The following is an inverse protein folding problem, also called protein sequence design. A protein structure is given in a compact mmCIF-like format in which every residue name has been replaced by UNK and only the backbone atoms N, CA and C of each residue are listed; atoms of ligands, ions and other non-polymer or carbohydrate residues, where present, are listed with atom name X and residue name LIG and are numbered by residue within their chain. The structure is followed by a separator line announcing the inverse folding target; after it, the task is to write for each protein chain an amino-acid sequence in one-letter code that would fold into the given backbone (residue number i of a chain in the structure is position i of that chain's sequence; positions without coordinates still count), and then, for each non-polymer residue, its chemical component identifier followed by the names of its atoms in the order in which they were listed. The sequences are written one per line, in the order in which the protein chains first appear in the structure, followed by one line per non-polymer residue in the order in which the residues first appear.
data_IF_621888336339
#
_entry.id   IF_621888336339
#
_cell.length_a   1.000
_cell.length_b   1.000
_cell.length_c   1.000
_cell.angle_alpha   90.00
_cell.angle_beta   90.00
_cell.angle_gamma   90.00
#
_symmetry.space_group_name_H-M   'P 1'
#
loop_
_entity.id
_entity.type
_entity.pdbx_description
1 polymer ?
#
# COMPACT_ATOMS: atom_id res chain seq x y z
N UNK A 1 -1.08 -16.62 -33.98
CA UNK A 1 -1.32 -17.04 -32.62
C UNK A 1 -1.18 -16.74 -31.50
N UNK A 2 -1.42 -15.96 -30.88
CA UNK A 2 -0.92 -15.77 -29.02
C UNK A 2 -0.85 -16.94 -28.52
N UNK A 3 0.43 -17.14 -28.07
CA UNK A 3 0.52 -18.71 -27.07
C UNK A 3 0.35 -18.01 -25.59
N UNK A 4 -0.18 -18.75 -24.91
CA UNK A 4 0.06 -18.43 -23.39
C UNK A 4 1.65 -18.78 -22.77
N UNK A 5 2.61 -18.56 -22.05
CA UNK A 5 3.63 -18.61 -21.91
C UNK A 5 4.11 -17.79 -20.74
N UNK A 6 3.62 -18.46 -19.62
CA UNK A 6 4.42 -18.09 -17.97
C UNK A 6 6.01 -18.28 -18.15
N UNK A 7 6.52 -18.97 -18.69
CA UNK A 7 8.16 -19.22 -19.01
C UNK A 7 8.55 -18.13 -19.47
N UNK A 8 8.35 -17.15 -20.19
CA UNK A 8 8.98 -16.18 -21.10
C UNK A 8 8.83 -15.15 -20.50
N UNK A 9 8.34 -14.01 -19.37
CA UNK A 9 8.68 -13.35 -18.81
C UNK A 9 8.86 -13.26 -17.17
N UNK A 10 9.49 -12.66 -16.36
CA UNK A 10 8.89 -12.40 -15.11
C UNK A 10 8.38 -11.02 -14.87
N UNK A 11 7.13 -10.79 -14.10
CA UNK A 11 6.48 -10.34 -14.02
C UNK A 11 6.96 -9.40 -12.76
N UNK A 12 7.27 -8.20 -12.29
CA UNK A 12 6.95 -7.82 -10.89
C UNK A 12 6.34 -6.46 -10.66
N UNK A 13 5.72 -6.21 -10.22
CA UNK A 13 4.64 -5.02 -10.07
C UNK A 13 4.41 -3.93 -8.69
N UNK A 14 4.64 -2.88 -8.36
CA UNK A 14 4.70 -1.86 -7.26
C UNK A 14 3.76 -1.24 -7.53
N UNK A 15 2.19 -1.02 -7.04
CA UNK A 15 1.20 0.05 -7.08
C UNK A 15 1.89 1.38 -6.17
N UNK A 16 1.52 2.48 -6.48
CA UNK A 16 1.34 3.37 -5.87
C UNK A 16 0.82 3.74 -4.44
N UNK A 17 2.02 3.69 -3.19
CA UNK A 17 1.79 3.89 -2.07
C UNK A 17 1.57 5.40 -1.32
N UNK A 18 0.23 6.09 -2.31
CA UNK A 18 0.08 7.54 -2.07
C UNK A 18 1.14 8.68 -2.05
N UNK A 19 1.31 9.70 -1.38
CA UNK A 19 2.44 10.63 -1.77
C UNK A 19 4.16 9.98 -1.82
N UNK A 20 4.41 8.65 -1.17
CA UNK A 20 5.73 8.14 -1.24
C UNK A 20 6.26 7.49 -1.67
N UNK A 21 5.06 6.68 -2.62
CA UNK A 21 5.51 6.02 -4.25
C UNK A 21 4.48 6.71 -4.93
N UNK A 22 4.50 7.39 -5.45
CA UNK A 22 3.19 8.54 -6.21
C UNK A 22 3.27 7.94 -7.72
N UNK A 23 3.44 6.62 -8.15
CA UNK A 23 3.28 5.95 -9.89
C UNK A 23 3.51 4.43 -9.26
N UNK A 24 3.14 4.21 -10.05
CA UNK A 24 2.96 2.29 -10.54
C UNK A 24 4.66 2.22 -11.24
N UNK A 25 4.84 0.78 -10.87
CA UNK A 25 6.40 0.37 -11.36
C UNK A 25 6.14 -1.17 -11.81
N UNK A 26 6.43 -1.21 -13.12
CA UNK A 26 6.52 -2.43 -13.61
C UNK A 26 8.23 -2.88 -13.83
N UNK A 27 8.50 -3.66 -13.66
CA UNK A 27 9.34 -4.73 -13.94
C UNK A 27 9.38 -5.73 -14.70
N UNK A 28 10.01 -5.84 -16.30
CA UNK A 28 9.93 -7.07 -17.10
C UNK A 28 10.91 -7.56 -17.11
N UNK A 29 10.89 -9.11 -17.27
CA UNK A 29 12.34 -9.82 -17.31
C UNK A 29 12.33 -10.40 -18.64
N UNK A 30 12.88 -10.49 -19.86
CA UNK A 30 12.91 -11.67 -20.49
C UNK A 30 13.76 -12.66 -19.99
N UNK A 31 12.88 -13.80 -19.99
CA UNK A 31 13.62 -14.80 -19.53
C UNK A 31 13.72 -15.99 -20.97
N UNK A 32 13.45 -15.54 -21.89
CA UNK A 32 13.82 -16.60 -22.41
C UNK A 32 14.07 -16.47 -24.22
N UNK A 33 14.22 -16.32 -25.13
CA UNK A 33 15.31 -15.51 -26.29
C UNK A 33 15.78 -14.10 -26.27
N UNK A 34 16.53 -13.73 -27.35
CA UNK A 34 16.67 -12.61 -27.62
C UNK A 34 15.37 -11.82 -28.62
N UNK A 35 14.94 -10.70 -28.47
CA UNK A 35 13.66 -10.60 -29.23
C UNK A 35 14.32 -8.89 -29.62
N UNK A 36 13.63 -9.22 -30.77
CA UNK A 36 13.86 -7.74 -31.75
C UNK A 36 12.40 -7.46 -32.40
N UNK A 37 12.51 -5.87 -32.67
CA UNK A 37 11.34 -5.05 -32.90
C UNK A 37 9.94 -5.48 -32.35
N UNK A 38 10.28 -5.38 -30.74
CA UNK A 38 8.93 -5.70 -29.89
C UNK A 38 8.05 -5.07 -29.63
N UNK A 39 6.88 -4.85 -29.41
CA UNK A 39 6.07 -4.58 -29.39
C UNK A 39 5.23 -5.26 -28.01
N UNK A 40 5.37 -4.15 -26.33
CA UNK A 40 4.78 -4.85 -25.67
C UNK A 40 3.61 -4.21 -25.22
N UNK A 41 2.57 -4.84 -24.75
CA UNK A 41 1.26 -4.32 -24.78
C UNK A 41 1.15 -4.86 -23.08
N UNK A 42 0.67 -3.90 -22.42
CA UNK A 42 0.48 -3.59 -20.84
C UNK A 42 -1.11 -3.67 -20.63
N UNK A 43 -2.06 -4.42 -20.03
CA UNK A 43 -3.10 -3.93 -19.40
C UNK A 43 -3.32 -4.28 -18.05
N UNK A 44 -3.53 -3.24 -17.93
CA UNK A 44 -3.51 -2.81 -16.27
C UNK A 44 -5.27 -2.87 -15.76
N UNK A 45 -5.88 -4.13 -14.94
CA UNK A 45 -7.23 -4.39 -14.76
C UNK A 45 -7.01 -4.32 -12.79
N UNK A 46 -8.01 -3.25 -12.69
CA UNK A 46 -9.02 -2.41 -10.99
C UNK A 46 -9.90 -3.58 -11.02
N UNK A 47 -10.31 -3.40 -10.15
CA UNK A 47 -11.42 -4.08 -8.91
C UNK A 47 -12.76 -3.57 -10.17
N UNK A 48 -12.42 -2.15 -10.26
CA UNK A 48 -13.90 -1.59 -10.80
C UNK A 48 -13.38 -0.67 -12.12
N UNK A 49 -14.52 -0.60 -12.93
CA UNK A 49 -13.50 0.41 -14.48
C UNK A 49 -13.03 -0.19 -15.59
N UNK A 50 -13.08 0.82 -16.16
CA UNK A 50 -12.33 -0.36 -17.43
C UNK A 50 -10.59 -0.33 -17.35
N UNK A 51 -10.24 -1.45 -17.88
CA UNK A 51 -9.06 -1.53 -18.13
C UNK A 51 -7.72 -0.58 -18.54
N UNK A 52 -6.62 -0.55 -18.15
CA UNK A 52 -6.20 0.10 -18.59
C UNK A 52 -5.10 -0.17 -19.80
N UNK A 53 -4.70 0.45 -20.96
CA UNK A 53 -4.21 -0.33 -21.64
C UNK A 53 -2.35 0.60 -21.96
N UNK A 54 -1.23 0.21 -22.07
CA UNK A 54 -0.24 0.99 -22.47
C UNK A 54 0.60 0.36 -23.29
N UNK A 55 1.14 0.84 -24.10
CA UNK A 55 1.92 0.11 -25.79
C UNK A 55 3.21 0.69 -25.38
N UNK A 56 4.57 -0.10 -25.10
CA UNK A 56 5.67 -0.09 -25.63
C UNK A 56 6.41 -0.53 -26.82
N UNK A 57 7.68 -0.14 -27.35
CA UNK A 57 8.23 -0.54 -28.56
C UNK A 57 9.46 -0.59 -27.84
N UNK A 58 10.20 -1.67 -28.18
CA UNK A 58 11.69 -2.05 -27.67
C UNK A 58 12.50 -2.79 -28.78
N UNK A 59 13.37 -1.71 -29.40
CA UNK A 59 14.06 -2.31 -30.34
C UNK A 59 14.85 -3.46 -30.40
N UNK A 60 14.87 -3.94 -29.31
CA UNK A 60 16.25 -5.28 -28.85
C UNK A 60 16.02 -5.50 -27.16
N UNK A 61 15.20 -6.44 -27.10
CA UNK A 61 14.93 -7.21 -25.93
C UNK A 61 16.04 -8.49 -25.44
N UNK A 62 17.10 -8.49 -25.16
CA UNK A 62 18.33 -9.50 -24.71
C UNK A 62 17.52 -10.29 -23.75
N UNK A 63 17.91 -11.16 -23.72
CA UNK A 63 17.93 -12.56 -23.13
C UNK A 63 18.18 -12.16 -21.01
N UNK A 64 17.38 -12.37 -20.20
CA UNK A 64 17.98 -12.31 -18.68
C UNK A 64 18.36 -10.27 -18.91
N UNK A 65 17.46 -9.68 -19.41
CA UNK A 65 17.72 -8.32 -19.36
C UNK A 65 16.25 -7.80 -18.65
N UNK A 66 16.40 -6.89 -17.48
CA UNK A 66 14.85 -6.51 -17.26
C UNK A 66 14.95 -5.41 -18.17
N UNK A 67 13.51 -4.78 -17.93
CA UNK A 67 13.18 -3.00 -18.55
C UNK A 67 11.74 -2.86 -17.29
N UNK A 68 11.99 -1.28 -17.30
CA UNK A 68 11.37 -0.57 -16.39
C UNK A 68 10.25 0.20 -17.14
N UNK A 69 8.79 0.24 -16.79
CA UNK A 69 8.10 1.02 -16.91
C UNK A 69 6.95 1.94 -15.77
N UNK A 70 7.11 3.17 -15.63
CA UNK A 70 6.39 3.96 -15.04
C UNK A 70 4.91 4.39 -15.34
N UNK A 71 3.94 4.39 -14.31
CA UNK A 71 2.54 4.11 -14.90
C UNK A 71 2.17 4.98 -13.79
N UNK A 72 1.32 6.26 -14.52
CA UNK A 72 0.97 7.26 -13.89
C UNK A 72 -0.48 7.38 -13.62
N UNK A 73 -0.83 8.07 -12.40
CA UNK A 73 -2.25 8.53 -11.83
C UNK A 73 -2.92 9.30 -12.84
N UNK A 74 -1.93 10.53 -13.69
CA UNK A 74 -2.58 11.43 -14.19
C UNK A 74 -2.74 12.55 -13.18
N UNK A 75 -3.49 13.71 -13.81
CA UNK A 75 -4.14 14.84 -13.23
C UNK A 75 -5.88 15.07 -13.33
N UNK A 76 -5.55 15.25 -12.79
CA UNK A 76 -7.38 15.66 -12.36
C UNK A 76 -7.74 16.81 -13.42
N UNK A 77 -8.59 16.90 -14.15
CA UNK A 77 -9.01 17.98 -14.86
C UNK A 77 -10.57 17.86 -15.17
N UNK A 78 -11.40 19.13 -14.71
CA UNK A 78 -12.79 18.60 -14.85
C UNK A 78 -13.71 17.95 -14.60
N UNK A 79 -13.20 16.81 -13.17
CA UNK A 79 -13.60 16.02 -12.31
C UNK A 79 -13.47 14.75 -13.16
N UNK A 80 -12.55 14.35 -14.79
CA UNK A 80 -11.54 13.58 -15.21
C UNK A 80 -10.13 13.49 -14.96
N UNK A 81 -9.76 12.25 -15.44
CA UNK A 81 -8.30 12.07 -14.98
C UNK A 81 -7.47 11.83 -16.23
N UNK A 82 -6.65 13.43 -16.85
CA UNK A 82 -5.74 13.07 -18.13
C UNK A 82 -4.89 12.81 -17.84
N UNK A 83 -4.38 12.43 -18.62
CA UNK A 83 -2.35 11.87 -18.51
C UNK A 83 -2.54 10.23 -17.98
N UNK A 84 -3.30 10.12 -17.14
CA UNK A 84 -3.37 8.63 -16.76
C UNK A 84 -2.93 7.49 -17.31
N UNK A 85 -1.85 6.70 -16.94
CA UNK A 85 -1.45 5.67 -17.49
C UNK A 85 -1.83 4.28 -16.70
N UNK A 86 -1.87 4.48 -15.69
CA UNK A 86 -2.24 3.66 -14.40
C UNK A 86 -3.73 3.62 -14.49
N UNK A 87 -4.55 2.22 -13.46
CA UNK A 87 -5.49 1.87 -13.08
C UNK A 87 -5.37 2.03 -11.39
N UNK A 88 -6.83 1.89 -10.35
CA UNK A 88 -6.64 2.43 -8.68
C UNK A 88 -6.86 0.74 -8.44
N UNK A 89 -6.26 0.45 -7.46
CA UNK A 89 -6.75 -0.65 -7.20
C UNK A 89 -6.35 -1.93 -8.33
N UNK A 90 -5.15 -2.00 -8.58
CA UNK A 90 -4.45 -2.69 -10.02
C UNK A 90 -5.15 -4.24 -8.97
N UNK A 91 -5.54 -5.11 -9.51
CA UNK A 91 -5.72 -6.32 -9.48
C UNK A 91 -5.00 -7.18 -9.77
N UNK A 92 -4.58 -7.43 -11.23
CA UNK A 92 -4.05 -8.33 -11.80
C UNK A 92 -3.50 -7.23 -13.56
N UNK A 93 -2.49 -7.71 -14.15
CA UNK A 93 -1.67 -7.23 -15.08
C UNK A 93 -1.74 -8.09 -16.21
N UNK A 94 -1.86 -8.12 -17.71
CA UNK A 94 -1.47 -9.09 -18.48
C UNK A 94 -0.28 -8.41 -19.39
N UNK A 95 0.79 -8.68 -20.37
CA UNK A 95 1.18 -8.45 -20.38
C UNK A 95 1.62 -9.80 -22.31
N UNK A 96 1.66 -8.46 -23.34
CA UNK A 96 1.11 -9.18 -24.39
C UNK A 96 2.52 -8.74 -25.19
N UNK A 97 3.34 -9.86 -25.79
CA UNK A 97 4.24 -9.18 -26.45
C UNK A 97 4.33 -9.51 -27.89
N UNK A 98 4.64 -8.91 -28.79
CA UNK A 98 4.73 -9.53 -30.15
C UNK A 98 6.52 -9.16 -31.13
N UNK A 99 7.22 -9.72 -30.86
CA UNK A 99 8.43 -9.66 -31.92
C UNK A 99 8.08 -10.25 -33.17
N UNK A 100 8.95 -10.02 -34.28
CA UNK A 100 9.31 -10.60 -35.68
C UNK A 100 8.96 -11.95 -35.81
N UNK A 101 9.00 -12.84 -34.44
CA UNK A 101 8.88 -14.33 -34.61
C UNK A 101 8.42 -15.05 -34.11
N UNK A 102 7.76 -14.52 -32.88
CA UNK A 102 7.01 -14.84 -31.56
C UNK A 102 5.71 -13.72 -31.26
N UNK A 103 4.85 -14.19 -30.58
CA UNK A 103 3.70 -13.49 -29.87
C UNK A 103 3.11 -14.45 -28.59
N UNK A 104 3.29 -13.73 -27.70
CA UNK A 104 3.06 -14.56 -26.32
C UNK A 104 2.41 -13.84 -25.29
N UNK A 105 1.89 -14.19 -24.40
CA UNK A 105 1.31 -13.59 -23.36
C UNK A 105 1.19 -14.29 -21.98
N UNK A 106 1.72 -13.26 -20.92
CA UNK A 106 1.39 -13.38 -19.13
C UNK A 106 1.01 -12.76 -18.87
N UNK A 107 -0.06 -13.21 -17.78
CA UNK A 107 -0.91 -12.99 -16.95
C UNK A 107 -0.38 -12.88 -15.12
N UNK A 108 -0.07 -11.83 -14.77
CA UNK A 108 0.03 -11.98 -13.22
C UNK A 108 -0.99 -11.54 -12.54
N UNK A 109 -0.92 -11.80 -11.31
CA UNK A 109 -2.26 -11.59 -10.22
C UNK A 109 -1.43 -10.64 -9.15
N UNK A 110 -1.80 -9.42 -9.08
CA UNK A 110 -1.30 -8.46 -8.12
C UNK A 110 -2.15 -8.64 -6.51
N UNK A 111 -2.74 -8.41 -6.65
CA UNK A 111 -3.94 -8.53 -5.41
C UNK A 111 -3.53 -9.65 -4.69
N UNK A 112 -3.64 -9.67 -3.06
CA UNK A 112 -3.35 -10.68 -2.35
C UNK A 112 -1.69 -10.85 -1.48
N UNK A 113 -0.98 -11.91 -1.63
CA UNK A 113 -0.07 -11.76 -1.34
C UNK A 113 0.93 -11.11 -1.81
N UNK A 114 0.92 -11.06 -3.14
CA UNK A 114 2.17 -10.06 -3.64
C UNK A 114 2.17 -8.06 -3.07
N UNK A 115 0.53 -7.64 -2.90
CA UNK A 115 0.45 -6.55 -2.56
C UNK A 115 0.50 -6.62 -1.08
N UNK A 116 0.48 -7.40 -0.23
CA UNK A 116 0.48 -7.62 1.54
C UNK A 116 2.55 -7.90 1.22
N UNK A 117 3.16 -8.17 0.61
CA UNK A 117 4.82 -8.23 0.91
C UNK A 117 5.07 -6.94 0.28
N UNK A 118 4.58 -5.98 -0.94
CA UNK A 118 4.95 -4.75 -1.23
C UNK A 118 4.85 -3.79 0.22
N UNK A 119 3.03 -3.86 0.78
CA UNK A 119 3.07 -2.80 1.89
C UNK A 119 3.67 -2.70 3.05
N UNK A 120 4.08 -4.44 3.24
CA UNK A 120 5.19 -4.62 4.08
C UNK A 120 6.59 -4.35 3.92
N UNK A 121 7.30 -4.35 2.93
CA UNK A 121 8.50 -4.01 2.29
C UNK A 121 8.39 -2.33 2.60
N UNK A 122 7.40 -1.48 2.02
CA UNK A 122 7.15 -0.05 2.63
C UNK A 122 7.15 0.35 3.95
N UNK A 123 6.84 -0.61 5.02
CA UNK A 123 6.52 -0.35 6.35
C UNK A 123 7.41 -1.39 6.86
N UNK A 124 8.91 -1.56 6.30
CA UNK A 124 9.97 -1.87 7.45
C UNK A 124 10.43 -0.98 8.05
N UNK A 125 10.67 0.28 7.57
CA UNK A 125 10.98 1.03 8.54
C UNK A 125 10.01 2.19 9.51
N UNK A 126 8.76 1.51 9.03
CA UNK A 126 7.63 2.40 10.11
C UNK A 126 7.92 2.21 11.54
N UNK A 127 7.53 3.15 12.44
CA UNK A 127 8.01 3.40 13.58
C UNK A 127 6.62 4.11 13.68
N UNK A 128 6.06 3.71 14.94
CA UNK A 128 5.26 4.32 16.36
C UNK A 128 5.43 4.45 17.23
N UNK A 129 6.14 5.74 17.65
CA UNK A 129 6.42 5.74 19.32
C UNK A 129 5.23 6.72 19.90
N UNK A 130 4.85 6.62 21.57
CA UNK A 130 4.23 7.40 22.05
C UNK A 130 3.61 7.78 23.20
N UNK A 131 2.90 8.18 23.55
CA UNK A 131 2.68 7.92 25.51
C UNK A 131 0.87 7.73 25.36
N UNK A 132 0.72 7.51 26.84
CA UNK A 132 -0.84 7.56 27.16
C UNK A 132 -0.67 8.39 27.94
N UNK A 133 -2.30 8.72 27.88
CA UNK A 133 -2.63 10.20 28.76
C UNK A 133 -3.65 9.17 29.89
N UNK A 134 -3.74 9.25 30.98
CA UNK A 134 -4.34 8.76 32.34
C UNK A 134 -5.91 9.22 32.71
N UNK A 135 -6.78 9.06 32.72
CA UNK A 135 -7.41 9.63 33.73
C UNK A 135 -6.96 10.74 34.39
N UNK A 136 -6.97 11.70 34.83
CA UNK A 136 -6.67 12.58 35.73
C UNK A 136 -8.47 12.92 37.25
N UNK A 137 -8.16 12.88 37.88
CA UNK A 137 -9.52 13.43 38.86
C UNK A 137 -9.20 14.71 38.72
N UNK A 138 -10.07 15.51 39.09
CA UNK A 138 -10.29 17.14 39.36
C UNK A 138 -10.31 18.50 37.86
N UNK A 139 -9.64 17.45 36.71
CA UNK A 139 -9.66 18.25 35.76
C UNK A 139 -11.18 18.53 34.88
N UNK A 140 -11.16 19.99 35.11
CA UNK A 140 -12.98 20.02 34.44
C UNK A 140 -12.95 20.29 33.13
N UNK A 141 -11.99 20.16 32.45
CA UNK A 141 -12.38 20.14 30.68
C UNK A 141 -11.49 18.99 29.82
N UNK A 142 -10.92 18.38 30.82
CA UNK A 142 -10.37 17.16 29.88
C UNK A 142 -10.02 16.01 30.61
N UNK A 143 -10.69 15.32 30.99
CA UNK A 143 -10.31 13.97 31.78
C UNK A 143 -10.55 12.93 30.92
N UNK A 144 -10.33 12.92 29.78
CA UNK A 144 -10.41 11.51 28.59
C UNK A 144 -8.86 10.80 28.13
N UNK A 145 -8.96 9.81 29.14
CA UNK A 145 -7.90 8.82 28.18
C UNK A 145 -7.84 8.78 27.07
N UNK A 146 -6.74 8.83 26.58
CA UNK A 146 -6.11 8.82 25.18
C UNK A 146 -4.96 8.28 25.07
N UNK A 147 -4.63 7.60 24.02
CA UNK A 147 -3.17 6.94 23.32
C UNK A 147 -2.82 8.10 22.48
N UNK A 148 -1.77 8.58 22.39
CA UNK A 148 -1.00 9.98 21.68
C UNK A 148 0.12 9.07 20.63
N UNK A 149 -0.03 8.82 19.42
CA UNK A 149 1.33 8.47 18.96
C UNK A 149 2.07 9.12 17.59
N UNK A 150 2.66 8.99 17.57
CA UNK A 150 3.58 9.78 16.55
C UNK A 150 4.16 8.55 15.31
N UNK A 151 4.47 9.46 14.18
CA UNK A 151 4.79 8.53 13.19
C UNK A 151 5.89 9.03 12.77
N UNK A 152 6.55 7.91 12.88
CA UNK A 152 8.11 8.35 12.01
C UNK A 152 8.88 6.94 11.12
N UNK A 153 9.82 7.19 11.27
CA UNK A 153 10.89 6.21 10.29
C UNK A 153 10.24 6.28 8.65
N UNK A 154 9.29 6.97 8.41
CA UNK A 154 8.38 6.82 7.06
C UNK A 154 8.24 8.29 6.19
N UNK A 155 7.72 8.80 5.24
CA UNK A 155 7.71 10.17 4.91
C UNK A 155 5.98 10.46 5.47
N UNK A 156 5.29 9.24 5.07
CA UNK A 156 3.61 9.61 5.02
C UNK A 156 3.06 8.42 5.05
N UNK A 157 1.61 8.06 5.71
CA UNK A 157 1.08 6.60 5.12
C UNK A 157 0.11 7.51 4.49
N UNK A 158 -0.65 6.46 3.37
CA UNK A 158 -1.86 6.66 3.07
C UNK A 158 -2.87 6.44 3.68
N UNK A 159 -4.16 6.84 3.09
CA UNK A 159 -5.18 6.19 3.84
C UNK A 159 -5.25 4.51 4.39
N UNK A 160 -5.35 4.75 5.80
CA UNK A 160 -5.48 3.69 6.70
C UNK A 160 -6.44 3.40 8.04
N UNK A 161 -6.66 2.45 8.29
CA UNK A 161 -6.76 2.16 9.76
C UNK A 161 -6.34 2.06 10.64
N UNK A 162 -6.47 2.74 11.83
CA UNK A 162 -5.52 2.38 13.25
C UNK A 162 -6.26 1.96 14.15
N UNK A 163 -6.20 0.95 14.82
CA UNK A 163 -6.68 0.37 15.73
C UNK A 163 -5.79 0.25 17.24
N UNK A 164 -6.60 0.64 18.29
CA UNK A 164 -5.81 1.37 19.72
C UNK A 164 -6.78 0.61 20.16
N UNK A 165 -5.48 -1.07 20.96
CA UNK A 165 -6.41 -1.33 21.91
C UNK A 165 -5.54 -1.14 22.99
N UNK A 166 -6.23 -0.98 24.21
CA UNK A 166 -6.06 -0.56 25.88
C UNK A 166 -6.44 -1.71 26.37
N UNK A 167 -5.16 -2.52 27.24
CA UNK A 167 -4.91 -3.67 28.04
C UNK A 167 -4.76 -3.25 29.34
N UNK A 168 -5.58 -3.44 30.48
CA UNK A 168 -5.57 -3.50 31.84
C UNK A 168 -6.12 -3.99 33.11
N UNK A 169 -5.90 -4.16 33.93
CA UNK A 169 -6.64 -4.74 35.24
C UNK A 169 -7.33 -5.81 34.69
N UNK A 170 -6.60 -6.85 33.82
CA UNK A 170 -7.54 -7.87 33.21
C UNK A 170 -8.02 -7.57 32.01
N UNK A 171 -8.35 -5.97 31.60
CA UNK A 171 -9.53 -6.17 30.92
C UNK A 171 -8.99 -5.51 29.52
N UNK A 172 -9.30 -5.44 28.16
CA UNK A 172 -9.24 -5.35 26.68
C UNK A 172 -10.40 -4.63 26.03
N UNK A 173 -9.88 -3.53 25.40
CA UNK A 173 -10.83 -2.52 24.58
C UNK A 173 -10.18 -2.19 23.43
N UNK A 174 -10.91 -2.46 22.76
CA UNK A 174 -10.22 -1.83 21.10
C UNK A 174 -11.10 -0.94 20.47
N UNK A 175 -10.71 0.45 19.71
CA UNK A 175 -11.72 1.33 18.96
C UNK A 175 -10.69 1.47 17.98
N UNK A 176 -11.69 2.01 16.72
CA UNK A 176 -10.59 1.71 15.31
C UNK A 176 -10.64 3.62 14.95
N UNK A 177 -9.93 4.22 14.15
CA UNK A 177 -10.30 5.38 13.66
C UNK A 177 -9.40 5.64 12.21
N UNK A 178 -10.46 5.84 11.04
CA UNK A 178 -10.04 5.64 10.00
C UNK A 178 -9.41 7.65 9.65
N UNK A 179 -8.04 7.16 8.51
CA UNK A 179 -7.09 8.46 8.44
C UNK A 179 -7.04 8.60 7.05
N UNK A 180 -7.15 9.57 6.23
CA UNK A 180 -7.25 9.64 5.28
C UNK A 180 -5.67 9.91 4.73
N UNK A 181 -4.63 10.20 5.54
CA UNK A 181 -3.09 9.65 5.78
C UNK A 181 -2.48 10.37 6.91
N UNK A 182 -1.32 9.80 7.20
CA UNK A 182 -1.02 10.44 8.53
C UNK A 182 0.93 10.89 7.79
N UNK A 183 1.40 12.00 8.20
CA UNK A 183 2.65 12.38 8.18
C UNK A 183 3.71 12.35 9.18
N UNK A 184 5.04 12.20 8.50
CA UNK A 184 5.77 12.01 9.66
C UNK A 184 6.08 12.73 10.71
N UNK A 185 6.19 12.55 11.88
CA UNK A 185 6.29 13.50 12.84
C UNK A 185 4.90 14.24 13.53
N UNK A 186 3.73 13.88 12.43
CA UNK A 186 2.81 14.30 12.97
C UNK A 186 1.86 13.21 13.99
N UNK A 187 1.76 13.97 15.13
CA UNK A 187 1.23 13.75 16.31
C UNK A 187 -0.70 13.33 16.33
N UNK A 188 -1.00 12.29 16.58
CA UNK A 188 -2.19 11.61 16.57
C UNK A 188 -2.70 11.07 17.79
N UNK A 189 -4.02 11.67 18.43
CA UNK A 189 -4.93 11.76 19.44
C UNK A 189 -6.21 10.43 19.19
N UNK A 190 -5.91 9.38 20.22
CA UNK A 190 -6.48 8.17 19.83
C UNK A 190 -7.64 8.25 21.13
N UNK A 191 -8.42 8.99 21.27
CA UNK A 191 -9.72 9.04 22.78
C UNK A 191 -10.87 8.14 22.42
N UNK A 192 -10.75 6.51 22.90
CA UNK A 192 -11.80 6.20 23.14
C UNK A 192 -13.15 7.05 23.19
N UNK A 193 -14.51 6.85 22.90
CA UNK A 193 -16.02 7.23 23.44
C UNK A 193 -16.18 8.15 24.73
N UNK A 194 -16.35 8.52 25.05
CA UNK A 194 -16.26 9.48 26.80
C UNK A 194 -16.94 7.87 27.48
N UNK A 195 -16.81 7.75 28.32
CA UNK A 195 -16.59 6.99 29.85
C UNK A 195 -16.54 5.71 29.26
N UNK A 196 -16.23 5.36 27.46
CA UNK A 196 -16.37 3.93 27.05
C UNK A 196 -15.17 3.26 28.17
N UNK A 197 -13.71 3.72 28.15
CA UNK A 197 -12.98 3.17 28.80
C UNK A 197 -12.69 3.29 30.20
N UNK A 198 -12.71 2.39 31.02
CA UNK A 198 -12.87 2.24 32.71
C UNK A 198 -11.67 2.34 33.37
N UNK A 199 -10.85 1.88 32.68
CA UNK A 199 -9.42 1.43 33.47
C UNK A 199 -8.37 2.14 32.91
N UNK A 200 -6.97 2.44 33.67
CA UNK A 200 -6.17 2.66 33.38
C UNK A 200 -5.16 1.84 32.39
N UNK A 201 -4.95 2.01 31.36
CA UNK A 201 -4.24 0.91 30.27
C UNK A 201 -2.95 0.69 31.02
N UNK A 202 -2.43 -0.25 31.09
CA UNK A 202 -0.78 -0.90 31.75
C UNK A 202 -0.11 -1.29 30.09
N UNK A 203 -1.00 -1.31 29.41
CA UNK A 203 -0.29 -1.62 27.60
C UNK A 203 -1.39 -1.53 26.89
N UNK A 204 -0.82 -0.51 26.00
CA UNK A 204 -1.58 0.22 24.45
C UNK A 204 -0.97 -0.84 23.45
N UNK A 205 -1.78 -1.22 22.12
CA UNK A 205 -1.18 -1.63 21.30
C UNK A 205 -2.07 -0.76 20.21
N UNK A 206 -0.66 -0.52 19.18
CA UNK A 206 -1.65 -0.11 17.94
C UNK A 206 -1.12 -0.68 16.46
N UNK A 207 -2.57 -0.99 15.91
CA UNK A 207 -2.47 -1.59 14.53
C UNK A 207 -3.02 -0.81 13.64
N UNK A 208 -2.01 -0.55 12.30
CA UNK A 208 -2.38 0.03 11.40
C UNK A 208 -2.57 -0.87 10.23
N UNK A 209 -4.00 -1.14 9.36
CA UNK A 209 -4.29 -1.66 8.38
C UNK A 209 -4.42 -0.88 7.14
N UNK A 210 -4.18 -1.14 6.20
CA UNK A 210 -4.54 -0.55 4.97
C UNK A 210 -5.93 -0.79 3.86
N UNK A 211 -6.15 -0.03 3.19
CA UNK A 211 -7.04 -0.96 1.68
C UNK A 211 -6.57 -2.00 0.83
N UNK A 212 -7.67 -2.99 0.81
CA UNK A 212 -7.44 -4.32 -0.01
C UNK A 212 -5.95 -4.87 0.17
N UNK A 213 -5.61 -4.86 1.32
CA UNK A 213 -4.63 -5.84 1.73
C UNK A 213 -5.06 -6.57 3.07
N UNK A 214 -4.11 -7.73 3.50
CA UNK A 214 -4.64 -8.79 4.63
C UNK A 214 -2.77 -8.03 5.64
N UNK A 215 -2.62 -7.24 5.11
CA UNK A 215 -0.98 -6.80 5.89
C UNK A 215 -1.80 -5.87 7.24
N UNK A 216 -0.96 -6.28 8.40
CA UNK A 216 -1.02 -5.11 9.57
C UNK A 216 0.23 -4.68 10.35
N UNK A 217 0.18 -4.03 10.23
CA UNK A 217 1.60 -3.37 11.13
C UNK A 217 0.93 -2.90 12.92
N UNK A 218 2.07 -3.35 13.64
CA UNK A 218 1.42 -3.72 14.99
C UNK A 218 2.61 -3.05 15.90
N UNK A 219 2.57 -1.85 16.49
CA UNK A 219 3.35 -1.34 17.34
C UNK A 219 2.72 -1.66 18.99
N UNK A 220 3.78 -1.89 19.96
CA UNK A 220 3.54 -1.46 21.35
C UNK A 220 3.49 -0.48 22.07
N UNK A 221 2.48 0.41 22.33
CA UNK A 221 3.61 1.19 23.59
C UNK A 221 3.41 0.73 25.13
N UNK A 222 4.69 1.16 25.80
CA UNK A 222 4.43 0.51 27.08
C UNK A 222 3.91 1.67 27.83
N UNK A 223 3.62 1.77 28.93
CA UNK A 223 2.99 2.37 29.50
C UNK A 223 3.69 2.69 30.67
N UNK A 224 4.61 3.85 31.00
CA UNK A 224 5.05 3.97 32.34
C UNK A 224 3.93 4.48 33.41
N UNK A 225 4.09 4.20 34.45
CA UNK A 225 3.19 4.75 35.58
C UNK A 225 4.67 5.42 36.45
#
# INVERSE_FOLDING_TARGET
MIVNQPDQLILDFDEAWGPVGPNDWLRLENIGQDLADCTNLVELTAKSGPARRNVHFVEHWPAHTPLYARYEPGFLLDGEYAGRTTVSEVRQLAVTVWSLKEAFRTSYVYLGEEKDHDIARYCEMLSLHGSYRPFEEGLLWDTQRAAVFTLDGIESLPPCRVIVTFIGGGQSKSWYWELDGWSRGQRKTFQPPRGALTFDAQRIVGEITFPETRYKHRTTLPVSH
#
